data_IF_726983740147
#
_entry.id   IF_726983740147
#
_cell.length_a   1.000
_cell.length_b   1.000
_cell.length_c   1.000
_cell.angle_alpha   90.00
_cell.angle_beta   90.00
_cell.angle_gamma   90.00
#
_symmetry.space_group_name_H-M   'P 1'
#
loop_
_entity.id
_entity.type
_entity.pdbx_description
1 polymer ?
#
# COMPACT_ATOMS: atom_id res chain seq x y z
N UNK A 1 -3.91 -6.15 -16.21
CA UNK A 1 -2.14 -5.94 -15.86
C UNK A 1 -2.02 -5.05 -14.48
N UNK A 2 -1.02 -5.87 -13.79
CA UNK A 2 -0.74 -4.95 -12.28
C UNK A 2 -0.09 -3.56 -13.43
N UNK A 3 -0.78 -2.44 -12.46
CA UNK A 3 -0.30 -1.26 -12.44
C UNK A 3 1.02 -1.07 -11.48
N UNK A 4 2.35 -0.97 -11.87
CA UNK A 4 3.41 -0.18 -10.83
C UNK A 4 3.03 1.24 -10.35
N UNK A 5 2.88 1.09 -9.12
CA UNK A 5 2.76 2.58 -8.35
C UNK A 5 3.81 3.09 -8.70
N UNK A 6 3.36 4.57 -8.38
CA UNK A 6 5.07 5.17 -9.04
C UNK A 6 5.22 5.41 -7.00
N UNK A 7 6.97 5.84 -7.26
CA UNK A 7 7.32 5.67 -5.56
C UNK A 7 7.17 7.63 -5.46
N UNK A 8 6.80 7.82 -4.86
CA UNK A 8 6.92 9.40 -3.41
C UNK A 8 7.87 9.21 -2.45
N UNK A 9 8.43 8.13 -2.21
CA UNK A 9 9.96 8.12 -1.48
C UNK A 9 11.04 8.18 -2.09
N UNK A 10 12.06 9.28 -1.83
CA UNK A 10 13.32 9.14 -2.15
C UNK A 10 14.19 7.58 -2.27
N UNK A 11 15.20 7.72 -3.23
CA UNK A 11 15.75 6.24 -3.25
C UNK A 11 16.48 6.07 -1.83
N UNK A 12 17.13 7.32 -1.54
CA UNK A 12 17.87 7.09 0.19
C UNK A 12 16.28 7.32 1.08
N UNK A 13 15.69 7.41 1.28
CA UNK A 13 14.91 7.12 2.48
C UNK A 13 14.13 5.50 1.89
N UNK A 14 14.22 4.96 0.73
CA UNK A 14 13.73 3.71 0.70
C UNK A 14 14.68 2.44 0.93
N UNK A 15 15.70 3.34 1.03
CA UNK A 15 17.00 2.22 1.22
C UNK A 15 16.88 2.12 2.96
N UNK A 16 16.68 3.24 3.54
CA UNK A 16 16.69 3.32 4.95
C UNK A 16 15.62 2.61 5.46
N UNK A 17 14.45 2.35 4.78
CA UNK A 17 13.10 1.73 5.35
C UNK A 17 13.24 0.05 5.10
N UNK A 18 14.45 -0.06 4.36
CA UNK A 18 14.59 -1.67 3.72
C UNK A 18 15.67 -2.00 4.17
N UNK A 19 16.49 -0.88 5.28
CA UNK A 19 17.66 -1.83 6.61
C UNK A 19 16.96 -1.77 7.55
N UNK A 20 15.44 -1.30 7.93
CA UNK A 20 14.87 -1.23 9.29
C UNK A 20 14.09 -2.83 9.01
N UNK A 21 13.64 -2.72 8.19
CA UNK A 21 12.58 -3.70 7.65
C UNK A 21 12.87 -4.24 5.89
N UNK A 22 13.60 -5.64 5.78
CA UNK A 22 13.88 -5.83 4.94
C UNK A 22 12.85 -6.66 4.00
N UNK A 23 12.04 -7.01 4.50
CA UNK A 23 10.27 -7.28 4.07
C UNK A 23 9.12 -6.43 3.47
N UNK A 24 10.03 -4.91 3.56
CA UNK A 24 9.61 -3.81 2.45
C UNK A 24 8.15 -3.81 3.11
N UNK A 25 7.51 -4.14 4.17
CA UNK A 25 6.06 -3.80 5.03
C UNK A 25 6.37 -2.35 4.93
N UNK A 26 7.41 -1.71 6.05
CA UNK A 26 7.04 -0.31 6.56
C UNK A 26 7.26 0.68 5.28
N UNK A 27 8.07 0.05 4.37
CA UNK A 27 8.43 1.01 2.97
C UNK A 27 7.27 0.59 2.15
N UNK A 28 6.55 -0.08 2.46
CA UNK A 28 4.91 -0.08 1.52
C UNK A 28 3.80 0.48 1.75
N UNK A 29 4.07 0.83 3.37
CA UNK A 29 2.72 1.73 3.90
C UNK A 29 3.38 2.93 3.98
N UNK A 30 4.70 3.31 3.97
CA UNK A 30 5.20 4.29 3.74
C UNK A 30 4.75 5.38 2.33
N UNK A 31 5.16 4.56 1.23
CA UNK A 31 5.15 4.77 0.21
C UNK A 31 3.27 5.19 -0.21
N UNK A 32 2.65 4.20 0.27
CA UNK A 32 0.93 4.18 0.67
C UNK A 32 0.57 5.56 1.46
N UNK A 33 1.48 6.13 2.36
CA UNK A 33 1.00 7.56 3.04
C UNK A 33 1.23 8.75 2.15
N UNK A 34 2.48 8.69 1.62
CA UNK A 34 2.77 9.76 1.16
C UNK A 34 2.11 10.12 -0.35
N UNK A 35 1.95 8.42 -1.38
CA UNK A 35 1.40 8.99 -2.40
C UNK A 35 -0.45 9.48 -1.64
N UNK A 36 -0.70 8.60 -0.65
CA UNK A 36 -1.95 9.64 -0.17
C UNK A 36 -2.28 11.26 0.05
N UNK A 37 -0.95 11.72 0.78
CA UNK A 37 -0.96 12.88 1.08
C UNK A 37 -0.72 14.11 -0.11
N UNK A 38 -0.20 12.96 -1.38
CA UNK A 38 0.13 13.78 -2.90
C UNK A 38 -1.26 13.70 -3.70
N UNK A 39 -2.27 13.23 -2.87
CA UNK A 39 -3.81 12.83 -3.38
C UNK A 39 -3.45 11.78 -4.62
N UNK A 40 -2.63 11.45 -4.91
CA UNK A 40 -2.52 9.97 -5.98
C UNK A 40 -3.17 8.68 -5.02
N UNK A 41 -4.32 8.50 -5.10
CA UNK A 41 -5.09 7.66 -4.73
C UNK A 41 -5.07 6.17 -5.34
N UNK A 42 -4.32 6.19 -6.54
CA UNK A 42 -4.34 4.72 -7.18
C UNK A 42 -2.70 4.13 -6.64
N UNK A 43 -2.04 5.04 -6.59
CA UNK A 43 -0.68 4.72 -6.11
C UNK A 43 -0.76 4.50 -4.62
N UNK A 44 -1.73 4.71 -3.74
CA UNK A 44 -1.72 4.42 -2.63
C UNK A 44 -2.39 3.20 -2.33
N UNK A 45 -3.30 2.71 -3.37
CA UNK A 45 -3.78 1.70 -2.64
C UNK A 45 -3.15 0.49 -3.60
N UNK A 46 -2.60 0.69 -4.77
CA UNK A 46 -1.15 -0.16 -4.87
C UNK A 46 -0.30 -0.87 -4.19
N UNK A 47 0.14 0.37 -3.88
CA UNK A 47 1.42 -0.03 -2.56
C UNK A 47 0.76 -0.58 -1.23
N UNK A 48 -0.50 -0.32 -0.98
CA UNK A 48 -1.31 -0.70 0.41
C UNK A 48 -1.25 -2.51 0.04
N UNK A 49 -1.80 -2.70 -0.69
CA UNK A 49 -2.12 -4.16 -1.92
C UNK A 49 -0.71 -5.14 -1.70
N UNK A 50 0.14 -4.56 -1.14
CA UNK A 50 1.70 -5.13 -1.06
C UNK A 50 1.92 -5.47 0.09
N UNK A 51 1.25 -4.78 1.22
CA UNK A 51 1.60 -5.32 2.65
C UNK A 51 0.29 -6.48 3.20
N UNK A 52 0.62 -7.61 3.65
CA UNK A 52 -0.20 -7.86 5.07
C UNK A 52 -0.55 -7.05 5.93
N UNK A 53 -1.71 -7.24 5.82
CA UNK A 53 -2.48 -6.13 7.05
C UNK A 53 -2.81 -7.38 7.77
N UNK A 54 -3.11 -6.36 9.10
CA UNK A 54 -3.65 -7.04 10.29
C UNK A 54 -4.95 -7.25 10.14
N UNK A 55 -5.61 -8.42 10.63
CA UNK A 55 -7.16 -8.50 10.71
C UNK A 55 -8.36 -7.48 10.47
N UNK A 56 -7.85 -7.02 11.74
CA UNK A 56 -8.90 -5.76 11.99
C UNK A 56 -8.79 -4.55 10.60
N UNK A 57 -7.63 -4.13 9.65
CA UNK A 57 -7.75 -3.42 8.98
C UNK A 57 -8.20 -4.07 7.84
N UNK A 58 -8.33 -5.60 7.40
CA UNK A 58 -8.86 -5.88 6.77
C UNK A 58 -10.34 -6.36 6.73
N UNK A 59 -10.86 -6.57 8.01
CA UNK A 59 -12.29 -5.91 7.94
C UNK A 59 -12.48 -4.98 8.09
N UNK A 60 -12.21 -3.88 8.55
CA UNK A 60 -12.41 -2.52 8.17
C UNK A 60 -12.55 -2.08 6.57
N UNK A 61 -11.70 -2.96 5.90
CA UNK A 61 -11.88 -2.37 4.16
C UNK A 61 -12.69 -2.95 3.69
N UNK A 62 -13.36 -4.41 4.42
CA UNK A 62 -14.17 -4.71 3.03
C UNK A 62 -15.65 -4.39 4.18
N UNK A 63 -15.59 -4.24 5.21
CA UNK A 63 -17.29 -2.84 5.35
C UNK A 63 -17.03 -1.78 4.79
N UNK A 64 -16.28 -1.12 4.58
CA UNK A 64 -16.22 0.55 3.97
C UNK A 64 -15.38 0.46 2.69
N UNK A 65 -15.58 -0.53 1.79
CA UNK A 65 -15.34 -0.68 0.29
C UNK A 65 -16.16 -1.43 -0.67
N UNK A 66 -16.61 -1.17 -1.53
CA UNK A 66 -17.33 -2.05 -2.41
C UNK A 66 -16.02 -3.59 -2.75
N UNK A 67 -16.41 -4.45 -2.99
CA UNK A 67 -15.50 -5.64 -3.52
C UNK A 67 -14.73 -5.65 -4.44
N UNK A 68 -15.85 -4.77 -5.39
CA UNK A 68 -14.89 -4.81 -6.92
C UNK A 68 -13.93 -3.44 -6.90
N UNK A 69 -13.42 -2.82 -5.91
CA UNK A 69 -12.55 -2.00 -5.43
C UNK A 69 -11.14 -2.51 -4.99
N UNK A 70 -11.44 -3.14 -4.21
CA UNK A 70 -10.92 -4.34 -3.43
C UNK A 70 -10.03 -5.14 -4.22
N UNK A 71 -10.71 -5.56 -5.56
CA UNK A 71 -10.28 -6.92 -6.65
C UNK A 71 -9.23 -5.97 -7.32
N UNK A 72 -9.76 -4.78 -7.74
CA UNK A 72 -8.94 -3.80 -8.63
C UNK A 72 -7.81 -3.85 -8.16
N UNK A 73 -7.71 -3.51 -6.85
CA UNK A 73 -6.10 -2.91 -6.63
C UNK A 73 -5.53 -3.95 -5.81
N UNK A 74 -6.17 -5.28 -5.68
CA UNK A 74 -5.65 -6.76 -5.39
C UNK A 74 -4.92 -6.52 -4.02
N UNK A 75 -6.32 -5.91 -3.30
CA UNK A 75 -6.04 -5.79 -1.48
C UNK A 75 -6.49 -7.11 -1.23
N UNK A 76 -5.47 -7.68 -0.10
CA UNK A 76 -5.45 -9.44 0.11
C UNK A 76 -6.16 -9.07 1.88
N UNK A 77 -7.65 -9.09 1.44
CA UNK A 77 -8.22 -8.77 2.63
C UNK A 77 -9.45 -9.98 2.69
N UNK A 78 -8.77 -11.31 2.30
CA UNK A 78 -9.10 -12.48 2.35
C UNK A 78 -9.03 -13.45 3.59
#
# INVERSE_FOLDING_TARGET
MTKTPKSYLTEEERQNYLKQDPRGKILNLSESFEACMAGDIDSAWLWLAKVDLCENTKRNLRNSMPKELIDEYGLKVD
#
